data_IF_046104764341
#
_entry.id   IF_046104764341
#
_cell.length_a   1.000
_cell.length_b   1.000
_cell.length_c   1.000
_cell.angle_alpha   90.00
_cell.angle_beta   90.00
_cell.angle_gamma   90.00
#
_symmetry.space_group_name_H-M   'P 1'
#
loop_
_entity.id
_entity.type
_entity.pdbx_description
1 polymer ?
#
# COMPACT_ATOMS: atom_id res chain seq x y z
N UNK A 1 27.69 10.71 11.11
CA UNK A 1 26.41 9.85 11.79
C UNK A 1 26.68 8.77 11.51
N UNK A 2 26.54 7.65 12.05
CA UNK A 2 26.25 6.21 11.92
C UNK A 2 24.67 5.72 11.46
N UNK A 3 24.35 5.24 10.13
CA UNK A 3 23.12 5.32 10.23
C UNK A 3 22.54 3.66 11.25
N UNK A 4 21.29 3.55 11.78
CA UNK A 4 20.94 2.92 12.57
C UNK A 4 19.74 2.31 11.64
N UNK A 5 20.07 0.68 12.01
CA UNK A 5 18.73 -0.11 11.21
C UNK A 5 18.17 -1.16 12.19
N UNK A 6 16.89 -1.22 12.55
CA UNK A 6 16.68 -2.70 13.77
C UNK A 6 15.42 -2.99 12.62
N UNK A 7 15.26 -4.71 12.68
CA UNK A 7 14.25 -4.85 12.22
C UNK A 7 13.87 -6.28 12.83
N UNK A 8 12.65 -6.58 13.25
CA UNK A 8 12.93 -7.74 14.06
C UNK A 8 11.43 -8.27 13.38
N UNK A 9 10.91 -9.68 13.43
CA UNK A 9 9.61 -10.30 12.95
C UNK A 9 9.79 -11.56 13.35
N UNK A 10 8.12 -12.06 13.52
CA UNK A 10 7.98 -13.36 13.54
C UNK A 10 6.86 -13.94 13.03
N UNK A 11 7.36 -14.76 12.50
CA UNK A 11 5.76 -15.82 11.53
C UNK A 11 5.84 -17.53 12.29
N UNK A 12 4.59 -17.22 12.17
CA UNK A 12 3.77 -18.42 12.60
C UNK A 12 4.31 -19.88 11.94
N UNK A 13 4.44 -20.89 12.18
CA UNK A 13 4.02 -22.05 11.38
C UNK A 13 2.59 -22.32 10.99
N UNK A 14 2.13 -23.19 10.07
CA UNK A 14 0.93 -23.54 9.69
C UNK A 14 0.24 -24.31 11.29
N UNK A 15 -0.32 -23.23 12.00
CA UNK A 15 -1.24 -24.64 13.16
C UNK A 15 -2.63 -24.50 13.27
N UNK A 16 -2.78 -25.44 12.40
CA UNK A 16 -4.16 -26.08 12.24
C UNK A 16 -4.52 -25.46 11.20
N UNK A 17 -5.50 -24.18 11.46
CA UNK A 17 -6.24 -23.50 10.07
C UNK A 17 -5.42 -22.09 9.84
N UNK A 18 -4.17 -21.86 10.82
CA UNK A 18 -3.98 -20.17 11.19
C UNK A 18 -2.51 -20.41 10.57
N UNK A 19 -2.14 -19.42 10.23
CA UNK A 19 -0.32 -19.12 10.07
C UNK A 19 -0.93 -17.33 9.76
N UNK A 20 0.11 -16.40 11.41
CA UNK A 20 0.30 -15.46 11.01
C UNK A 20 1.60 -14.83 11.03
N UNK A 21 1.74 -13.63 10.63
CA UNK A 21 3.34 -13.01 11.01
C UNK A 21 3.09 -11.34 11.54
N UNK A 22 3.72 -11.02 12.22
CA UNK A 22 4.22 -9.75 12.85
C UNK A 22 5.53 -9.44 12.81
N UNK A 23 5.79 -7.92 12.30
CA UNK A 23 6.97 -7.58 12.00
C UNK A 23 7.41 -5.65 12.74
N UNK A 24 8.38 -5.52 12.79
CA UNK A 24 8.17 -4.02 13.27
C UNK A 24 10.36 -3.40 12.73
N UNK A 25 10.11 -2.75 11.80
CA UNK A 25 11.09 -1.99 11.53
C UNK A 25 11.60 -0.56 11.90
N UNK A 26 12.71 0.11 12.24
CA UNK A 26 13.03 1.26 12.72
C UNK A 26 14.58 1.05 11.56
N UNK A 27 14.60 2.51 11.36
CA UNK A 27 15.51 2.79 10.95
C UNK A 27 15.93 4.32 10.79
N UNK A 28 17.12 4.22 11.64
CA UNK A 28 17.67 6.14 11.33
C UNK A 28 18.76 6.71 10.44
N UNK A 29 18.19 7.31 9.28
CA UNK A 29 19.09 7.78 8.22
C UNK A 29 20.22 8.84 8.72
N UNK A 30 21.08 9.51 8.45
CA UNK A 30 22.00 10.75 8.58
C UNK A 30 21.41 11.77 7.66
N UNK A 31 21.30 12.63 8.41
CA UNK A 31 21.12 14.13 7.93
C UNK A 31 21.41 14.11 6.49
N UNK A 32 20.28 15.09 6.05
CA UNK A 32 20.49 15.63 3.93
C UNK A 32 21.24 16.67 4.54
N UNK A 33 21.03 17.74 5.15
CA UNK A 33 21.66 18.75 5.13
C UNK A 33 21.86 19.86 6.66
N UNK A 34 21.99 20.70 6.60
CA UNK A 34 22.08 21.27 7.94
C UNK A 34 20.47 21.98 8.23
N UNK A 35 19.58 21.60 7.32
CA UNK A 35 18.16 22.01 8.15
C UNK A 35 17.86 20.76 9.18
N UNK A 36 18.14 19.82 8.41
CA UNK A 36 17.71 18.05 8.99
C UNK A 36 18.86 18.29 10.48
N UNK A 37 19.13 18.51 11.33
CA UNK A 37 20.48 18.67 12.63
C UNK A 37 19.90 17.04 13.08
N UNK A 38 19.04 16.10 13.06
CA UNK A 38 18.30 15.22 13.98
C UNK A 38 18.63 13.68 13.22
N UNK A 39 18.62 13.87 11.66
CA UNK A 39 18.51 12.90 10.93
C UNK A 39 16.89 12.38 11.31
N UNK A 40 16.79 11.40 9.42
CA UNK A 40 15.44 10.95 9.50
C UNK A 40 15.32 9.87 9.83
N UNK A 41 14.01 9.66 10.37
CA UNK A 41 13.57 8.21 11.23
C UNK A 41 11.84 7.67 10.29
N UNK A 42 12.77 5.94 9.83
CA UNK A 42 11.68 5.32 9.35
C UNK A 42 10.85 4.22 10.28
N UNK A 43 9.79 4.40 10.65
CA UNK A 43 9.22 3.21 11.51
C UNK A 43 8.15 2.51 10.64
N UNK A 44 8.10 0.90 10.94
CA UNK A 44 7.05 0.20 10.05
C UNK A 44 6.56 -0.70 10.89
N UNK A 45 5.21 -1.71 10.87
CA UNK A 45 4.46 -2.43 11.85
C UNK A 45 4.29 -3.17 10.46
N UNK A 46 4.14 -4.45 10.77
CA UNK A 46 3.47 -5.67 9.99
C UNK A 46 2.70 -6.58 10.52
N UNK A 47 1.63 -6.67 10.44
CA UNK A 47 0.57 -7.94 10.60
C UNK A 47 -0.17 -8.76 9.42
N UNK A 48 -0.12 -9.88 9.66
CA UNK A 48 -0.60 -10.54 8.58
C UNK A 48 -1.29 -12.17 9.37
N UNK A 49 -1.90 -12.49 8.36
CA UNK A 49 -3.15 -13.53 9.03
C UNK A 49 -3.55 -14.37 7.99
N UNK A 50 -3.66 -15.77 7.77
CA UNK A 50 -3.77 -16.56 6.76
C UNK A 50 -4.58 -17.67 7.60
N UNK A 51 -6.00 -17.77 6.72
CA UNK A 51 -6.72 -18.80 7.57
C UNK A 51 -7.59 -19.66 6.34
N UNK A 52 -7.61 -20.83 6.67
CA UNK A 52 -7.36 -22.59 5.50
C UNK A 52 -8.51 -23.23 6.55
N UNK A 53 -10.15 -22.95 6.08
CA UNK A 53 -10.69 -23.21 7.00
C UNK A 53 -11.00 -24.92 6.38
N UNK A 54 -10.91 -25.12 5.27
CA UNK A 54 -10.80 -26.18 4.42
C UNK A 54 -9.25 -26.21 3.18
N UNK A 55 -9.11 -27.46 2.81
CA UNK A 55 -8.25 -27.67 1.99
C UNK A 55 -8.60 -27.11 0.31
N UNK A 56 -9.73 -26.34 0.45
CA UNK A 56 -10.41 -25.59 -0.70
C UNK A 56 -10.68 -24.16 -0.77
N UNK A 57 -10.41 -23.50 0.47
CA UNK A 57 -10.75 -21.96 0.85
C UNK A 57 -9.70 -21.89 1.61
N UNK A 58 -9.21 -20.75 1.29
CA UNK A 58 -7.82 -19.57 1.69
C UNK A 58 -8.71 -18.06 2.09
N UNK A 59 -8.39 -17.45 3.48
CA UNK A 59 -8.45 -15.99 3.40
C UNK A 59 -7.00 -15.64 3.65
N UNK A 60 -6.49 -14.37 3.31
CA UNK A 60 -5.40 -13.47 3.65
C UNK A 60 -5.89 -12.06 4.07
N UNK A 61 -5.05 -11.59 5.35
CA UNK A 61 -5.54 -10.33 5.82
C UNK A 61 -3.93 -9.71 6.03
N UNK A 62 -3.76 -8.59 5.72
CA UNK A 62 -2.66 -7.81 6.07
C UNK A 62 -2.38 -6.63 6.14
N UNK A 63 -2.05 -6.12 7.26
CA UNK A 63 -2.13 -4.25 7.34
C UNK A 63 -0.55 -3.88 7.38
N UNK A 64 -0.15 -3.08 6.95
CA UNK A 64 1.33 -2.45 6.50
C UNK A 64 1.12 -1.36 7.05
N UNK A 65 1.42 -0.64 8.44
CA UNK A 65 1.94 0.91 8.48
C UNK A 65 2.96 1.19 8.55
N UNK A 66 3.68 1.89 8.12
CA UNK A 66 4.72 2.92 8.21
C UNK A 66 4.40 4.48 8.04
N UNK A 67 5.71 4.93 9.43
CA UNK A 67 5.70 6.32 9.31
C UNK A 67 7.40 6.95 8.63
N UNK A 68 7.25 7.69 7.78
CA UNK A 68 8.85 8.24 7.04
C UNK A 68 8.62 9.85 7.71
N UNK A 69 9.83 10.23 8.45
CA UNK A 69 10.13 11.82 8.91
C UNK A 69 10.27 12.21 7.71
N UNK A 70 10.56 13.74 7.31
CA UNK A 70 11.48 14.36 6.61
C UNK A 70 11.29 14.01 4.83
N UNK A 71 10.27 13.13 4.77
CA UNK A 71 10.09 12.65 3.37
C UNK A 71 10.04 13.67 2.59
N UNK A 72 11.27 13.49 1.12
CA UNK A 72 11.03 14.65 0.48
C UNK A 72 10.00 14.33 -0.86
N UNK A 73 9.80 15.49 -1.32
CA UNK A 73 8.73 15.43 -2.49
C UNK A 73 9.57 16.64 -3.34
N UNK A 74 9.48 16.52 -5.03
CA UNK A 74 9.45 17.55 -5.74
C UNK A 74 8.21 18.23 -6.10
N UNK A 75 8.47 19.65 -5.96
CA UNK A 75 7.45 20.30 -5.82
C UNK A 75 7.18 20.92 -7.81
N UNK A 76 8.41 21.92 -7.67
CA UNK A 76 8.61 22.29 -9.16
C UNK A 76 10.36 22.91 -9.15
N UNK A 77 10.47 23.10 -10.42
CA UNK A 77 12.11 23.89 -10.59
C UNK A 77 13.00 23.50 -9.45
N UNK A 78 12.80 24.55 -8.50
CA UNK A 78 14.25 23.83 -7.43
C UNK A 78 13.70 23.84 -5.96
N UNK A 79 11.93 23.88 -5.98
CA UNK A 79 11.04 23.88 -4.36
C UNK A 79 11.18 22.46 -4.46
N UNK A 80 11.20 22.19 -3.42
CA UNK A 80 10.73 20.80 -2.56
C UNK A 80 10.20 20.69 -1.33
N UNK A 81 9.42 19.75 -0.95
CA UNK A 81 8.61 20.01 0.08
C UNK A 81 9.29 18.33 1.14
N UNK A 82 9.46 19.04 1.96
CA UNK A 82 9.91 17.73 3.42
C UNK A 82 7.98 17.60 4.34
N UNK A 83 8.36 16.18 3.96
CA UNK A 83 6.88 16.14 5.17
C UNK A 83 7.05 14.67 5.72
N UNK A 84 5.95 14.66 6.97
CA UNK A 84 5.53 13.34 7.94
C UNK A 84 5.00 12.45 6.89
N UNK A 85 5.31 11.51 6.33
CA UNK A 85 4.67 10.76 5.63
C UNK A 85 4.07 9.54 6.14
N UNK A 86 2.72 8.98 6.34
CA UNK A 86 2.21 7.90 7.04
C UNK A 86 1.50 7.42 6.10
N UNK A 87 1.50 5.92 6.12
CA UNK A 87 1.62 5.38 4.82
C UNK A 87 0.59 3.81 5.67
N UNK A 88 -0.59 3.88 5.54
CA UNK A 88 -0.88 2.29 5.53
C UNK A 88 -1.44 1.81 4.35
N UNK A 89 -1.31 0.30 4.59
CA UNK A 89 -1.45 -0.29 3.59
C UNK A 89 -2.54 -1.83 3.85
N UNK A 90 -3.41 -1.86 3.59
CA UNK A 90 -4.71 -3.10 3.79
C UNK A 90 -4.37 -4.18 2.77
N UNK A 91 -4.13 -5.37 2.90
CA UNK A 91 -4.51 -6.54 2.23
C UNK A 91 -5.34 -7.60 2.25
N UNK A 92 -6.71 -7.34 1.55
CA UNK A 92 -7.00 -8.92 1.99
C UNK A 92 -7.38 -9.57 0.59
N UNK A 93 -7.54 -10.80 0.69
CA UNK A 93 -7.75 -12.21 -0.16
C UNK A 93 -8.29 -13.19 0.24
N UNK A 94 -8.62 -13.67 -1.05
CA UNK A 94 -9.79 -15.08 -0.85
C UNK A 94 -9.15 -16.13 -2.10
N UNK A 95 -9.60 -17.03 -2.07
CA UNK A 95 -8.83 -18.39 -2.72
C UNK A 95 -9.84 -19.32 -2.73
N UNK A 96 -10.46 -20.05 -3.24
CA UNK A 96 -12.09 -20.84 -3.33
C UNK A 96 -11.78 -21.68 -4.47
N UNK A 97 -12.01 -23.22 -3.90
CA UNK A 97 -11.69 -24.34 -4.93
C UNK A 97 -13.14 -25.04 -4.85
N UNK A 98 -13.88 -24.88 -6.45
CA UNK A 98 -14.99 -25.71 -5.93
C UNK A 98 -14.81 -27.22 -6.54
N UNK A 99 -14.36 -28.33 -6.31
CA UNK A 99 -14.21 -28.96 -7.36
C UNK A 99 -12.46 -29.24 -7.89
N UNK A 100 -12.03 -29.46 -8.83
CA UNK A 100 -10.97 -29.66 -9.31
C UNK A 100 -11.43 -28.53 -10.79
N UNK A 101 -12.40 -28.12 -11.13
CA UNK A 101 -12.56 -26.61 -12.29
C UNK A 101 -13.12 -25.50 -11.58
N UNK A 102 -13.66 -25.29 -10.70
CA UNK A 102 -13.83 -24.31 -10.47
C UNK A 102 -12.64 -23.43 -9.64
N UNK A 103 -12.53 -22.50 -9.68
CA UNK A 103 -11.30 -20.86 -9.24
C UNK A 103 -12.26 -20.24 -8.98
N UNK A 104 -12.54 -19.53 -7.76
CA UNK A 104 -13.17 -18.24 -7.53
C UNK A 104 -11.90 -17.89 -6.57
N UNK A 105 -11.08 -16.33 -7.03
CA UNK A 105 -10.13 -15.22 -6.40
C UNK A 105 -10.91 -14.11 -6.36
N UNK A 106 -10.68 -13.27 -5.24
CA UNK A 106 -10.75 -12.16 -4.70
C UNK A 106 -9.67 -11.39 -4.31
N UNK A 107 -9.34 -10.24 -4.53
CA UNK A 107 -7.93 -9.75 -4.21
C UNK A 107 -8.15 -8.32 -4.01
N UNK A 108 -8.28 -7.55 -2.83
CA UNK A 108 -8.31 -6.42 -2.55
C UNK A 108 -7.29 -5.57 -1.67
N UNK A 109 -6.85 -4.44 -2.48
CA UNK A 109 -5.43 -3.76 -1.80
C UNK A 109 -5.82 -2.18 -1.33
N UNK A 110 -5.63 -1.57 -0.31
CA UNK A 110 -5.99 -0.23 -0.05
C UNK A 110 -4.76 0.43 0.52
N UNK A 111 -3.95 1.27 -0.45
CA UNK A 111 -3.14 2.45 -0.06
C UNK A 111 -3.30 3.80 0.23
N UNK A 112 -3.01 4.21 1.41
CA UNK A 112 -3.34 5.58 2.25
C UNK A 112 -1.97 6.15 2.47
N UNK A 113 -2.33 7.19 1.89
CA UNK A 113 -0.78 8.34 2.31
C UNK A 113 -1.38 9.47 2.74
N UNK A 114 -0.23 9.58 4.07
CA UNK A 114 -1.43 10.69 4.42
C UNK A 114 0.55 11.67 4.75
N UNK A 115 0.37 13.24 4.18
CA UNK A 115 1.73 13.85 3.98
C UNK A 115 1.60 15.03 4.81
N UNK A 116 1.54 15.12 6.25
CA UNK A 116 1.43 16.07 7.10
C UNK A 116 2.47 16.98 7.75
N UNK A 117 2.79 17.91 8.42
CA UNK A 117 3.76 18.97 8.68
C UNK A 117 4.58 19.23 7.66
N UNK A 118 3.87 20.14 6.85
CA UNK A 118 5.08 20.08 5.81
C UNK A 118 5.91 21.47 6.09
N UNK A 119 7.28 20.94 5.09
CA UNK A 119 8.37 22.14 5.65
C UNK A 119 8.85 22.61 4.34
N UNK A 120 8.49 23.76 3.73
CA UNK A 120 9.40 24.37 2.53
C UNK A 120 10.98 24.41 2.29
N UNK A 121 11.31 23.67 1.33
CA UNK A 121 12.29 23.96 0.68
C UNK A 121 13.30 23.96 -0.46
N UNK A 122 14.32 25.33 -0.78
CA UNK A 122 15.10 24.70 -1.71
C UNK A 122 16.02 24.55 -1.96
N UNK A 123 16.25 23.77 -2.63
CA UNK A 123 17.56 23.61 -3.62
C UNK A 123 18.34 24.43 -4.33
N UNK A 124 19.72 24.22 -3.79
CA UNK A 124 21.03 25.68 -4.62
C UNK A 124 21.18 24.75 -5.60
N UNK A 125 22.32 25.18 -6.91
CA UNK A 125 22.72 24.77 -8.23
C UNK A 125 23.42 23.56 -7.48
N UNK A 126 24.00 23.70 -6.30
CA UNK A 126 24.85 22.76 -5.35
C UNK A 126 24.33 21.36 -4.90
N UNK A 127 22.83 21.30 -5.12
CA UNK A 127 22.47 20.62 -4.32
C UNK A 127 21.67 20.67 -2.79
N UNK A 128 22.41 21.52 -2.59
CA UNK A 128 22.28 21.65 -0.61
C UNK A 128 20.49 22.49 -0.21
N UNK A 129 19.85 21.94 0.52
CA UNK A 129 18.85 22.28 0.84
C UNK A 129 18.68 23.28 2.12
N UNK A 130 17.87 24.49 1.47
CA UNK A 130 17.87 25.49 2.84
C UNK A 130 16.12 25.24 2.98
N UNK A 131 15.82 26.12 4.19
CA UNK A 131 14.24 26.31 4.25
C UNK A 131 13.67 27.55 3.70
N UNK A 132 12.39 27.46 3.57
CA UNK A 132 11.99 28.30 2.52
C UNK A 132 10.69 28.93 3.15
N UNK A 133 9.88 29.99 3.00
CA UNK A 133 8.79 30.64 3.28
C UNK A 133 7.82 30.71 2.42
N UNK A 134 7.67 30.08 1.30
CA UNK A 134 6.48 29.61 0.15
C UNK A 134 5.95 28.68 1.14
N UNK A 135 4.40 28.35 0.56
CA UNK A 135 3.55 27.78 1.06
C UNK A 135 3.28 26.65 0.87
N UNK A 136 3.27 25.42 1.22
CA UNK A 136 2.77 24.34 0.69
C UNK A 136 1.97 23.68 1.60
N UNK A 137 0.90 22.71 1.37
CA UNK A 137 -0.07 22.13 1.87
C UNK A 137 0.28 20.93 2.10
N UNK A 138 -0.37 20.46 3.01
CA UNK A 138 -0.27 18.76 3.59
C UNK A 138 -1.42 17.89 2.35
N UNK A 139 -1.04 16.70 2.31
CA UNK A 139 -1.68 16.25 0.71
C UNK A 139 -1.87 14.71 1.50
N UNK A 140 -2.97 14.38 0.85
CA UNK A 140 -3.55 12.68 0.70
C UNK A 140 -4.09 11.88 0.05
N UNK A 141 -2.87 10.83 0.00
CA UNK A 141 -3.88 9.96 -1.36
C UNK A 141 -4.11 8.49 -0.96
N UNK A 142 -4.92 8.12 -1.75
CA UNK A 142 -5.59 6.97 -1.22
C UNK A 142 -5.89 6.06 -2.92
N UNK A 143 -5.32 5.08 -2.52
CA UNK A 143 -5.61 4.18 -3.78
C UNK A 143 -6.16 2.77 -3.63
N UNK A 144 -7.24 2.64 -4.36
CA UNK A 144 -7.91 1.02 -4.11
C UNK A 144 -7.98 0.16 -5.45
N UNK A 145 -7.59 -1.10 -5.36
CA UNK A 145 -7.47 -1.58 -6.27
C UNK A 145 -7.94 -3.31 -5.83
N UNK A 146 -9.19 -3.19 -6.23
CA UNK A 146 -10.33 -4.72 -6.24
C UNK A 146 -10.13 -6.16 -7.42
N UNK A 147 -10.34 -6.90 -7.43
CA UNK A 147 -9.90 -7.91 -8.45
C UNK A 147 -11.02 -9.01 -7.85
N UNK A 148 -12.05 -9.07 -8.71
CA UNK A 148 -12.63 -10.86 -8.45
C UNK A 148 -12.37 -11.30 -9.86
N UNK A 149 -11.90 -12.68 -9.82
CA UNK A 149 -11.52 -13.48 -10.86
C UNK A 149 -12.39 -15.20 -10.56
N UNK A 150 -13.12 -15.24 -11.79
CA UNK A 150 -13.53 -16.57 -11.80
C UNK A 150 -12.98 -17.55 -13.24
N UNK A 151 -12.68 -18.61 -12.82
CA UNK A 151 -11.58 -19.75 -13.55
C UNK A 151 -13.11 -20.90 -13.54
N UNK A 152 -13.22 -21.34 -14.72
CA UNK A 152 -13.57 -22.83 -15.15
C UNK A 152 -13.03 -23.32 -16.44
N UNK A 153 -12.71 -24.79 -15.75
CA UNK A 153 -12.17 -25.34 -16.57
C UNK A 153 -12.81 -26.02 -17.15
N UNK A 154 -12.90 -25.71 -18.86
CA UNK A 154 -14.09 -26.64 -19.98
C UNK A 154 -13.20 -27.85 -20.27
N UNK A 155 -12.18 -28.10 -20.08
CA UNK A 155 -11.71 -29.35 -20.53
C UNK A 155 -10.14 -29.35 -20.92
N UNK A 156 -9.49 -30.14 -19.89
CA UNK A 156 -7.49 -30.18 -19.61
C UNK A 156 -7.24 -28.87 -20.64
N UNK A 157 -6.32 -28.30 -19.78
CA UNK A 157 -6.03 -26.89 -20.61
C UNK A 157 -6.49 -26.14 -21.42
N UNK A 158 -8.07 -26.16 -21.31
CA UNK A 158 -9.36 -25.26 -21.80
C UNK A 158 -9.95 -24.65 -20.97
N UNK A 159 -9.91 -23.39 -21.00
CA UNK A 159 -10.52 -22.63 -19.77
C UNK A 159 -11.46 -20.99 -19.98
N UNK A 160 -12.27 -20.92 -19.38
CA UNK A 160 -12.82 -19.83 -19.14
C UNK A 160 -12.82 -18.97 -18.45
N UNK A 161 -12.32 -17.85 -18.57
CA UNK A 161 -12.08 -16.76 -17.20
C UNK A 161 -13.24 -15.46 -17.39
N UNK A 162 -13.49 -15.06 -16.05
CA UNK A 162 -14.55 -14.07 -16.04
C UNK A 162 -13.27 -13.34 -14.81
N UNK A 163 -13.38 -11.75 -15.38
CA UNK A 163 -12.34 -10.96 -13.94
C UNK A 163 -13.38 -9.68 -14.27
N UNK A 164 -13.35 -8.99 -13.00
CA UNK A 164 -13.82 -7.82 -12.55
C UNK A 164 -13.00 -7.29 -11.54
N UNK A 165 -12.43 -5.90 -11.89
CA UNK A 165 -11.81 -4.88 -11.35
C UNK A 165 -12.30 -4.03 -11.51
N UNK A 166 -12.13 -2.87 -10.38
CA UNK A 166 -12.09 -1.83 -9.97
C UNK A 166 -11.56 -1.44 -9.13
N UNK A 167 -10.59 -0.03 -9.40
CA UNK A 167 -9.69 1.02 -9.42
C UNK A 167 -10.52 2.43 -8.45
N UNK A 168 -9.64 2.58 -7.74
CA UNK A 168 -9.91 4.09 -7.01
C UNK A 168 -8.82 4.72 -7.14
N UNK A 169 -8.14 5.92 -7.48
CA UNK A 169 -7.43 6.89 -7.03
C UNK A 169 -7.51 8.55 -7.05
N UNK A 170 -7.13 9.05 -6.02
CA UNK A 170 -7.69 10.50 -5.05
C UNK A 170 -6.28 10.73 -4.60
N UNK A 171 -6.03 12.03 -4.89
CA UNK A 171 -5.00 12.74 -4.58
C UNK A 171 -5.94 14.43 -4.09
N UNK A 172 -5.29 14.69 -2.91
CA UNK A 172 -6.22 16.11 -2.19
C UNK A 172 -5.15 16.53 -1.26
N UNK A 173 -5.58 18.16 -1.48
CA UNK A 173 -4.31 18.63 -0.50
C UNK A 173 -5.14 19.95 -0.35
N UNK A 174 -6.11 20.25 -0.32
CA UNK A 174 -7.48 20.50 0.19
C UNK A 174 -7.73 20.26 1.60
N UNK A 175 -8.11 19.22 2.28
CA UNK A 175 -8.87 19.27 3.43
C UNK A 175 -8.15 18.19 4.21
N UNK A 176 -8.46 18.14 5.40
CA UNK A 176 -7.49 17.04 6.31
C UNK A 176 -8.53 15.88 6.10
N UNK A 177 -8.12 14.45 6.21
CA UNK A 177 -8.61 13.32 6.11
C UNK A 177 -8.32 12.57 7.19
N UNK A 178 -8.96 11.58 7.57
CA UNK A 178 -8.66 10.63 8.43
C UNK A 178 -8.45 9.24 7.47
N UNK A 179 -7.86 7.87 8.30
CA UNK A 179 -7.75 6.95 7.36
C UNK A 179 -9.44 6.29 6.95
N UNK A 180 -9.87 6.26 7.70
CA UNK A 180 -11.52 6.16 7.52
C UNK A 180 -12.28 6.57 6.73
N UNK A 181 -11.83 7.80 6.28
CA UNK A 181 -12.15 8.73 5.19
C UNK A 181 -12.14 8.30 4.00
N UNK A 182 -10.98 8.43 4.08
CA UNK A 182 -9.94 7.42 2.97
C UNK A 182 -10.29 6.22 2.71
N UNK A 183 -10.11 5.26 3.12
CA UNK A 183 -11.16 4.33 3.48
C UNK A 183 -12.50 4.03 2.28
N UNK A 184 -13.25 4.94 3.11
CA UNK A 184 -14.87 4.99 2.31
C UNK A 184 -14.77 5.33 1.40
N UNK A 185 -14.55 6.40 1.12
CA UNK A 185 -14.07 7.71 -0.22
C UNK A 185 -14.07 6.37 -1.62
N UNK A 186 -12.87 5.38 -1.18
CA UNK A 186 -12.17 4.94 -2.56
C UNK A 186 -13.82 3.71 -2.46
N UNK A 187 -14.01 3.06 -2.04
CA UNK A 187 -15.58 2.97 -1.84
C UNK A 187 -16.95 3.14 -2.73
N UNK A 188 -16.89 4.50 -2.30
CA UNK A 188 -18.37 5.22 -2.88
C UNK A 188 -17.78 5.77 -4.59
N UNK A 189 -16.72 6.15 -4.04
CA UNK A 189 -16.15 6.63 -5.90
C UNK A 189 -15.24 6.31 -6.32
N UNK A 190 -15.58 4.85 -7.24
CA UNK A 190 -14.28 4.09 -7.86
C UNK A 190 -13.91 4.99 -9.49
N UNK A 191 -13.14 4.86 -9.58
CA UNK A 191 -12.34 5.93 -10.68
C UNK A 191 -12.51 5.25 -12.17
N UNK A 192 -12.32 3.86 -11.90
CA UNK A 192 -12.80 2.47 -13.12
C UNK A 192 -13.11 1.37 -12.61
N UNK A 193 -14.31 0.62 -13.62
CA UNK A 193 -14.75 -0.74 -13.43
C UNK A 193 -14.40 -1.04 -14.40
N UNK A 194 -13.82 -2.09 -14.45
CA UNK A 194 -13.97 -3.60 -15.87
C UNK A 194 -14.12 -4.43 -15.57
N UNK A 195 -14.98 -4.73 -16.75
CA UNK A 195 -15.53 -6.51 -16.82
C UNK A 195 -14.78 -6.99 -18.25
N UNK A 196 -13.99 -8.23 -17.69
CA UNK A 196 -13.35 -9.05 -19.12
C UNK A 196 -13.77 -10.59 -18.75
N UNK A 197 -14.22 -10.89 -19.86
CA UNK A 197 -13.95 -11.95 -20.64
C UNK A 197 -13.69 -12.32 -21.53
N UNK A 198 -12.68 -13.90 -20.77
CA UNK A 198 -11.64 -14.94 -21.53
C UNK A 198 -11.77 -16.15 -21.72
N UNK A 199 -11.81 -16.52 -23.05
CA UNK A 199 -11.67 -18.28 -22.87
C UNK A 199 -10.46 -18.64 -24.11
N UNK A 200 -9.74 -19.39 -23.84
CA UNK A 200 -8.74 -19.85 -23.65
C UNK A 200 -9.14 -21.52 -24.50
N UNK A 201 -8.91 -21.90 -25.36
CA UNK A 201 -8.99 -23.31 -26.29
C UNK A 201 -7.58 -23.99 -26.20
N UNK A 202 -7.14 -25.28 -26.19
CA UNK A 202 -6.40 -25.80 -26.82
C UNK A 202 -6.89 -26.87 -27.59
N UNK A 203 -6.48 -26.85 -28.73
CA UNK A 203 -6.56 -27.74 -30.01
C UNK A 203 -5.83 -28.82 -29.64
#
# INVERSE_FOLDING_TARGET
MDEVSFNAGFGSPKYKNFSFGAGFGFNKYSPYSSWDSDGRNNKSKRFNINYFPNDQLQFSFGVDDSKEEEWLKWIDTNRLGSFTKNRRNINFGMTYFQGTRHEFRLKNQSVMIKAEDPIPLISSLSGQLSESDYLIDPFYVSENSLQMRYRYEISPLSYFYLVYTRGYSFYDDSDMFTYEDLYQDSWENPSNEVFTLKVRFKF
#
